data_IF_164234196131
#
_entry.id   IF_164234196131
#
_cell.length_a   1.000
_cell.length_b   1.000
_cell.length_c   1.000
_cell.angle_alpha   90.00
_cell.angle_beta   90.00
_cell.angle_gamma   90.00
#
_symmetry.space_group_name_H-M   'P 1'
#
loop_
_entity.id
_entity.type
_entity.pdbx_description
1 polymer ?
#
# COMPACT_ATOMS: atom_id res chain seq x y z
N UNK A 1 105.22 11.93 9.49
CA UNK A 1 104.30 13.02 9.60
C UNK A 1 103.37 12.55 7.84
N UNK A 2 104.34 12.91 6.71
CA UNK A 2 103.67 12.72 5.82
C UNK A 2 102.93 11.01 5.32
N UNK A 3 103.75 10.14 5.70
CA UNK A 3 103.22 8.65 5.83
C UNK A 3 102.06 8.57 6.59
N UNK A 4 101.84 9.01 7.37
CA UNK A 4 100.23 8.94 8.09
C UNK A 4 99.76 9.49 7.55
N UNK A 5 99.45 10.43 6.91
CA UNK A 5 98.65 11.58 6.03
C UNK A 5 98.01 11.04 4.89
N UNK A 6 98.69 10.18 4.13
CA UNK A 6 98.65 9.99 2.91
C UNK A 6 97.82 8.61 3.12
N UNK A 7 98.02 7.03 4.23
CA UNK A 7 97.77 6.47 4.80
C UNK A 7 95.75 6.31 5.14
N UNK A 8 96.08 7.63 5.73
CA UNK A 8 94.54 8.16 5.94
C UNK A 8 93.69 8.63 5.15
N UNK A 9 94.20 9.58 3.69
CA UNK A 9 93.71 9.81 2.57
C UNK A 9 93.31 8.52 1.93
N UNK A 10 94.16 7.20 1.88
CA UNK A 10 93.85 6.00 1.25
C UNK A 10 92.46 5.54 1.75
N UNK A 11 92.57 5.38 2.99
CA UNK A 11 91.18 4.54 3.93
C UNK A 11 89.95 5.67 3.35
N UNK A 12 89.85 6.59 3.36
CA UNK A 12 88.82 7.57 3.00
C UNK A 12 88.24 6.96 1.78
N UNK A 13 89.28 7.12 0.49
CA UNK A 13 88.94 6.46 -0.58
C UNK A 13 88.17 5.26 -0.91
N UNK A 14 88.90 4.38 -0.08
CA UNK A 14 88.26 3.24 0.35
C UNK A 14 86.64 3.19 0.81
N UNK A 15 86.94 3.61 2.06
CA UNK A 15 85.48 3.62 2.75
C UNK A 15 84.40 4.25 1.84
N UNK A 16 84.81 5.35 1.18
CA UNK A 16 83.67 6.17 0.03
C UNK A 16 83.64 5.24 -0.87
N UNK A 17 84.42 4.35 -1.74
CA UNK A 17 84.15 3.71 -3.10
C UNK A 17 83.41 1.88 -2.11
N UNK A 18 83.24 1.84 -0.80
CA UNK A 18 82.65 0.76 -0.57
C UNK A 18 81.13 1.16 -0.07
N UNK A 19 80.75 2.52 0.13
CA UNK A 19 79.68 2.93 0.25
C UNK A 19 78.96 3.27 -0.84
N UNK A 20 79.82 3.55 -1.84
CA UNK A 20 79.39 3.77 -3.45
C UNK A 20 78.99 2.37 -3.80
N UNK A 21 79.28 1.12 -3.27
CA UNK A 21 78.99 0.13 -3.95
C UNK A 21 77.93 -0.26 -3.32
N UNK A 22 77.42 -0.04 -1.99
CA UNK A 22 76.58 -0.46 -1.62
C UNK A 22 74.94 0.37 -1.89
N UNK A 23 75.47 1.70 -2.29
CA UNK A 23 74.28 2.57 -2.71
C UNK A 23 73.76 1.98 -3.90
N UNK A 24 74.77 1.56 -4.91
CA UNK A 24 74.61 0.79 -6.57
C UNK A 24 74.08 -0.62 -6.23
N UNK A 25 74.41 -1.08 -5.22
CA UNK A 25 73.77 -2.60 -5.20
C UNK A 25 71.87 -2.30 -4.52
N UNK A 26 72.02 -1.49 -3.74
CA UNK A 26 70.31 -0.80 -3.41
C UNK A 26 69.61 -0.62 -4.21
N UNK A 27 70.07 0.67 -5.11
CA UNK A 27 69.54 1.03 -6.54
C UNK A 27 69.30 -0.02 -7.50
N UNK A 28 70.10 -1.01 -7.53
CA UNK A 28 70.10 -2.35 -8.88
C UNK A 28 68.68 -2.80 -8.24
N UNK A 29 68.90 -3.31 -6.73
CA UNK A 29 67.63 -4.10 -6.35
C UNK A 29 66.31 -3.31 -6.55
N UNK A 30 66.71 -2.30 -6.00
CA UNK A 30 65.13 -0.96 -6.43
C UNK A 30 65.02 -0.93 -7.94
N UNK A 31 65.76 -0.88 -9.12
CA UNK A 31 65.40 -0.57 -10.41
C UNK A 31 64.84 -2.07 -10.47
N UNK A 32 65.53 -3.27 -10.18
CA UNK A 32 64.67 -4.58 -10.69
C UNK A 32 62.98 -4.75 -9.65
N UNK A 33 62.92 -4.39 -8.45
CA UNK A 33 61.33 -4.06 -7.93
C UNK A 33 60.73 -3.45 -8.92
N UNK A 34 60.97 -2.37 -9.25
CA UNK A 34 60.31 -1.63 -9.88
C UNK A 34 60.47 -1.88 -11.16
N UNK A 35 60.99 -2.38 -12.06
CA UNK A 35 60.66 -3.30 -13.74
C UNK A 35 59.44 -4.17 -12.70
N UNK A 36 59.79 -5.68 -12.45
CA UNK A 36 58.87 -6.75 -12.35
C UNK A 36 57.36 -5.85 -11.76
N UNK A 37 57.17 -4.91 -10.96
CA UNK A 37 55.75 -3.89 -10.37
C UNK A 37 55.57 -3.44 -12.20
N UNK A 38 56.02 -2.27 -12.67
CA UNK A 38 55.83 -1.89 -14.05
C UNK A 38 55.21 -3.72 -14.84
N UNK A 39 55.87 -4.24 -15.11
CA UNK A 39 55.45 -5.84 -15.55
C UNK A 39 54.16 -6.76 -15.60
N UNK A 40 53.96 -6.83 -13.79
CA UNK A 40 52.79 -6.55 -13.38
C UNK A 40 51.73 -5.63 -13.56
N UNK A 41 52.02 -4.41 -13.93
CA UNK A 41 50.91 -3.42 -14.08
C UNK A 41 50.37 -3.29 -14.96
N UNK A 42 51.54 -3.90 -16.58
CA UNK A 42 51.44 -3.79 -17.90
C UNK A 42 50.40 -5.27 -17.80
N UNK A 43 50.77 -6.37 -17.30
CA UNK A 43 49.36 -7.28 -17.59
C UNK A 43 47.98 -6.89 -17.29
N UNK A 44 48.12 -6.64 -15.78
CA UNK A 44 46.98 -6.00 -15.71
C UNK A 44 45.98 -5.09 -16.21
N UNK A 45 46.96 -4.12 -16.54
CA UNK A 45 46.06 -3.39 -17.96
C UNK A 45 45.72 -4.37 -19.45
N UNK A 46 46.82 -4.91 -19.40
CA UNK A 46 46.49 -6.14 -20.62
C UNK A 46 45.01 -6.55 -20.58
N UNK A 47 45.00 -7.54 -19.37
CA UNK A 47 44.11 -8.15 -19.27
C UNK A 47 42.27 -7.29 -19.04
N UNK A 48 42.64 -6.49 -18.32
CA UNK A 48 41.26 -5.46 -18.15
C UNK A 48 40.89 -4.70 -19.76
N UNK A 49 41.97 -4.70 -20.36
CA UNK A 49 41.53 -4.40 -21.45
C UNK A 49 40.58 -5.31 -22.38
N UNK A 50 41.25 -6.45 -22.17
CA UNK A 50 40.41 -7.85 -22.82
C UNK A 50 39.39 -8.05 -22.62
N UNK A 51 38.55 -7.77 -21.44
CA UNK A 51 37.83 -7.71 -20.57
C UNK A 51 36.65 -6.86 -20.89
N UNK A 52 37.23 -5.41 -21.42
CA UNK A 52 36.63 -3.98 -21.91
C UNK A 52 36.32 -4.78 -23.11
N UNK A 53 37.06 -4.89 -24.13
CA UNK A 53 37.03 -5.88 -25.56
C UNK A 53 35.77 -6.37 -25.31
N UNK A 54 35.76 -7.76 -24.72
CA UNK A 54 34.66 -8.98 -24.71
C UNK A 54 33.19 -8.29 -23.91
N UNK A 55 33.79 -6.96 -22.84
CA UNK A 55 31.86 -6.43 -22.81
C UNK A 55 31.72 -5.52 -23.75
N UNK A 56 32.37 -5.18 -24.27
CA UNK A 56 31.96 -3.95 -25.74
C UNK A 56 31.50 -5.34 -26.81
N UNK A 57 32.32 -6.04 -26.92
CA UNK A 57 31.51 -7.32 -27.98
C UNK A 57 30.57 -8.05 -27.74
N UNK A 58 30.02 -8.69 -26.52
CA UNK A 58 29.04 -9.09 -25.66
C UNK A 58 27.77 -7.84 -25.46
N UNK A 59 28.04 -6.88 -25.38
CA UNK A 59 26.46 -5.15 -25.54
C UNK A 59 26.22 -5.33 -26.96
N UNK A 60 27.40 -5.11 -28.06
CA UNK A 60 26.72 -5.30 -29.19
C UNK A 60 26.16 -6.04 -29.98
N UNK A 61 26.15 -7.23 -29.07
CA UNK A 61 25.41 -8.43 -29.68
C UNK A 61 24.10 -8.71 -29.29
N UNK A 62 23.90 -8.48 -28.66
CA UNK A 62 22.52 -7.99 -27.20
C UNK A 62 22.00 -7.01 -27.90
N UNK A 63 22.62 -5.33 -28.44
CA UNK A 63 21.50 -4.93 -29.05
C UNK A 63 21.39 -5.09 -30.51
N UNK A 64 22.42 -6.28 -31.05
CA UNK A 64 21.62 -6.31 -32.28
C UNK A 64 20.61 -7.67 -32.37
N UNK A 65 20.48 -8.52 -31.07
CA UNK A 65 19.07 -9.85 -30.93
C UNK A 65 18.47 -8.65 -30.45
N UNK A 66 18.19 -7.37 -29.59
CA UNK A 66 16.98 -6.75 -29.40
C UNK A 66 16.49 -6.18 -30.52
N UNK A 67 17.35 -5.47 -31.24
CA UNK A 67 16.74 -4.72 -32.88
C UNK A 67 16.04 -5.94 -33.81
N UNK A 68 16.69 -7.40 -33.79
CA UNK A 68 16.04 -8.69 -34.83
C UNK A 68 14.76 -9.11 -34.03
N UNK A 69 14.86 -8.56 -32.58
CA UNK A 69 13.14 -9.11 -31.78
C UNK A 69 12.32 -8.22 -32.08
N UNK A 70 12.51 -6.80 -31.84
CA UNK A 70 11.70 -6.03 -32.22
C UNK A 70 11.09 -5.59 -33.58
N UNK A 71 11.77 -5.95 -34.68
CA UNK A 71 11.24 -6.04 -35.85
C UNK A 71 10.59 -7.18 -36.31
N UNK A 72 10.96 -8.40 -35.83
CA UNK A 72 9.87 -9.79 -35.64
C UNK A 72 9.02 -9.29 -34.95
N UNK A 73 8.68 -8.81 -33.86
CA UNK A 73 7.55 -8.24 -33.10
C UNK A 73 6.57 -7.43 -34.33
N UNK A 74 7.32 -6.18 -34.84
CA UNK A 74 6.61 -5.41 -35.72
C UNK A 74 5.90 -6.17 -36.93
N UNK A 75 6.72 -7.15 -37.40
CA UNK A 75 6.09 -8.13 -38.32
C UNK A 75 4.77 -8.89 -38.32
N UNK A 76 4.93 -9.45 -36.97
CA UNK A 76 3.74 -9.93 -35.93
C UNK A 76 2.63 -9.29 -35.67
N UNK A 77 2.76 -7.97 -35.12
CA UNK A 77 1.96 -7.42 -35.26
C UNK A 77 0.85 -6.55 -36.40
N UNK A 78 1.77 -6.38 -37.48
CA UNK A 78 1.29 -5.94 -38.79
C UNK A 78 0.49 -7.19 -39.02
N UNK A 79 0.86 -8.49 -39.18
CA UNK A 79 0.29 -9.43 -39.66
C UNK A 79 -0.95 -9.75 -39.01
N UNK A 80 -1.13 -9.63 -37.68
CA UNK A 80 -2.12 -9.68 -36.47
C UNK A 80 -3.42 -8.74 -36.89
N UNK A 81 -2.96 -7.80 -36.92
CA UNK A 81 -3.62 -6.64 -37.93
C UNK A 81 -4.24 -6.86 -39.08
N UNK A 82 -3.35 -7.44 -39.78
CA UNK A 82 -3.76 -7.62 -41.26
C UNK A 82 -5.39 -8.73 -41.16
N UNK A 83 -5.05 -9.94 -40.54
CA UNK A 83 -6.16 -10.97 -40.17
C UNK A 83 -7.15 -10.30 -39.37
N UNK A 84 -6.89 -9.43 -38.40
CA UNK A 84 -8.12 -8.90 -38.01
C UNK A 84 -9.06 -7.94 -38.92
N UNK A 85 -8.20 -7.14 -39.62
CA UNK A 85 -8.92 -7.32 -40.48
C UNK A 85 -9.88 -7.46 -42.07
N UNK A 86 -9.34 -8.32 -42.28
CA UNK A 86 -9.36 -9.67 -43.52
C UNK A 86 -10.67 -10.32 -42.79
N UNK A 87 -10.71 -10.61 -40.76
CA UNK A 87 -12.11 -10.68 -40.59
C UNK A 87 -13.45 -9.80 -40.33
N UNK A 88 -12.55 -9.05 -40.04
CA UNK A 88 -13.67 -7.82 -40.23
C UNK A 88 -14.81 -7.27 -41.33
N UNK A 89 -13.95 -8.03 -42.76
CA UNK A 89 -14.76 -7.63 -44.01
C UNK A 89 -15.82 -8.79 -44.23
N UNK A 90 -14.73 -9.89 -43.78
CA UNK A 90 -15.65 -11.24 -44.11
C UNK A 90 -16.61 -10.99 -43.40
N UNK A 91 -17.01 -10.59 -41.97
CA UNK A 91 -18.23 -10.53 -41.14
C UNK A 91 -18.88 -9.44 -41.74
N UNK A 92 -18.19 -8.46 -42.80
CA UNK A 92 -19.34 -7.33 -43.18
C UNK A 92 -19.86 -8.04 -44.56
N UNK A 93 -19.23 -8.81 -45.22
CA UNK A 93 -19.73 -9.59 -46.74
C UNK A 93 -21.01 -10.44 -46.09
N UNK A 94 -20.83 -10.80 -44.96
CA UNK A 94 -21.59 -12.21 -44.47
C UNK A 94 -23.00 -10.94 -43.75
N UNK A 95 -22.92 -10.06 -43.61
CA UNK A 95 -23.93 -8.83 -42.86
C UNK A 95 -23.95 -8.32 -43.91
N UNK A 96 -24.01 -8.16 -45.06
CA UNK A 96 -24.38 -7.56 -46.45
C UNK A 96 -25.63 -8.77 -46.81
N UNK A 97 -24.84 -9.83 -46.74
CA UNK A 97 -25.98 -11.17 -47.65
C UNK A 97 -27.05 -11.11 -47.08
N UNK A 98 -26.92 -11.08 -45.29
CA UNK A 98 -28.11 -11.41 -44.61
C UNK A 98 -29.00 -10.58 -44.57
N UNK A 99 -28.92 -9.05 -45.07
CA UNK A 99 -29.82 -7.86 -45.02
C UNK A 99 -30.51 -8.07 -45.86
N UNK A 100 -30.91 -8.76 -46.84
CA UNK A 100 -32.39 -8.84 -47.47
C UNK A 100 -33.50 -9.47 -47.05
N UNK A 101 -32.88 -11.08 -46.57
CA UNK A 101 -34.02 -11.83 -46.23
C UNK A 101 -34.48 -11.30 -44.69
N UNK A 102 -33.59 -10.54 -43.92
CA UNK A 102 -34.14 -9.99 -42.66
C UNK A 102 -34.63 -9.06 -42.12
N UNK A 103 -35.01 -8.24 -43.33
CA UNK A 103 -35.65 -6.62 -42.72
C UNK A 103 -37.37 -7.12 -43.03
N UNK A 104 -37.54 -7.96 -44.37
CA UNK A 104 -38.68 -8.67 -43.62
C UNK A 104 -39.23 -9.67 -42.77
N UNK A 105 -38.38 -10.10 -42.02
CA UNK A 105 -38.40 -10.93 -40.52
C UNK A 105 -38.64 -10.18 -39.67
N UNK A 106 -37.44 -9.18 -39.44
CA UNK A 106 -37.34 -8.19 -38.40
C UNK A 106 -38.64 -7.08 -38.17
N UNK A 107 -39.44 -6.53 -39.63
CA UNK A 107 -40.04 -5.99 -39.73
C UNK A 107 -41.56 -6.75 -38.83
N UNK A 108 -42.02 -7.80 -39.51
CA UNK A 108 -42.64 -8.75 -38.46
C UNK A 108 -42.22 -9.21 -37.80
N UNK A 109 -41.37 -9.35 -37.46
CA UNK A 109 -41.09 -9.41 -35.83
C UNK A 109 -41.31 -8.59 -34.81
N UNK A 110 -40.69 -7.24 -35.26
CA UNK A 110 -41.25 -6.16 -34.94
C UNK A 110 -42.45 -5.55 -34.58
N UNK A 111 -43.21 -6.06 -35.69
CA UNK A 111 -45.27 -5.69 -35.25
C UNK A 111 -45.17 -6.78 -34.30
N UNK A 112 -45.00 -8.06 -34.03
CA UNK A 112 -45.16 -8.56 -32.79
C UNK A 112 -45.12 -8.49 -32.00
N UNK A 113 -43.73 -8.08 -31.93
CA UNK A 113 -43.29 -7.61 -30.26
C UNK A 113 -43.77 -6.21 -29.90
N UNK A 114 -44.30 -5.36 -30.96
CA UNK A 114 -44.98 -4.39 -30.73
C UNK A 114 -46.40 -4.66 -30.18
N UNK A 115 -47.19 -5.41 -30.41
CA UNK A 115 -48.03 -5.98 -30.41
C UNK A 115 -48.44 -6.98 -29.11
N UNK A 116 -47.35 -7.50 -28.70
CA UNK A 116 -47.03 -8.14 -27.54
C UNK A 116 -46.51 -7.55 -26.28
N UNK A 117 -46.27 -6.51 -26.47
CA UNK A 117 -45.92 -4.90 -25.37
C UNK A 117 -46.95 -4.30 -24.95
N UNK A 118 -47.85 -4.33 -26.08
CA UNK A 118 -49.10 -3.52 -25.67
C UNK A 118 -50.05 -4.76 -24.97
N UNK A 119 -49.92 -6.40 -25.19
CA UNK A 119 -50.44 -6.65 -24.48
C UNK A 119 -50.33 -7.23 -23.28
N UNK A 120 -49.12 -7.16 -23.04
CA UNK A 120 -48.16 -6.99 -21.83
C UNK A 120 -48.14 -5.95 -20.61
N UNK A 121 -48.37 -4.46 -20.89
CA UNK A 121 -48.62 -3.47 -20.44
C UNK A 121 -49.96 -3.66 -20.53
N UNK A 122 -51.33 -3.90 -21.26
CA UNK A 122 -52.57 -3.79 -20.56
C UNK A 122 -52.53 -4.53 -19.72
N UNK A 123 -52.02 -6.28 -19.56
CA UNK A 123 -52.08 -6.77 -18.76
C UNK A 123 -50.94 -6.53 -17.31
N UNK A 124 -50.36 -5.84 -17.33
CA UNK A 124 -49.61 -5.04 -16.26
C UNK A 124 -50.85 -4.09 -15.19
N UNK A 125 -51.08 -3.26 -16.40
CA UNK A 125 -51.81 -2.25 -16.34
C UNK A 125 -53.15 -2.81 -15.06
N UNK A 126 -53.72 -4.00 -16.06
CA UNK A 126 -54.66 -4.43 -15.07
C UNK A 126 -54.38 -4.94 -13.43
N UNK A 127 -52.87 -5.96 -13.77
CA UNK A 127 -52.70 -6.31 -12.72
C UNK A 127 -52.36 -5.44 -11.34
N UNK A 128 -51.70 -4.04 -11.92
CA UNK A 128 -51.54 -3.33 -11.11
C UNK A 128 -52.40 -2.61 -10.90
N UNK A 129 -53.66 -2.65 -10.93
CA UNK A 129 -55.27 -2.03 -10.69
C UNK A 129 -55.96 -2.84 -9.70
N UNK A 130 -55.57 -4.32 -9.87
CA UNK A 130 -55.80 -5.71 -9.45
C UNK A 130 -54.92 -6.17 -7.77
N UNK A 131 -53.93 -5.22 -7.91
CA UNK A 131 -52.99 -5.42 -7.11
C UNK A 131 -53.05 -4.19 -5.86
N UNK A 132 -53.14 -3.12 -6.55
CA UNK A 132 -53.89 -2.04 -5.64
C UNK A 132 -54.82 -2.16 -4.43
N UNK A 133 -55.68 -2.84 -4.61
CA UNK A 133 -56.44 -3.30 -3.21
C UNK A 133 -55.64 -4.46 -2.31
N UNK A 134 -54.78 -5.48 -3.09
CA UNK A 134 -54.49 -6.82 -2.58
C UNK A 134 -52.81 -6.71 -1.60
N UNK A 135 -52.12 -5.62 -2.50
CA UNK A 135 -51.29 -4.87 -1.11
C UNK A 135 -51.23 -4.31 -0.14
N UNK A 136 -51.32 -4.45 1.22
CA UNK A 136 -51.43 -3.35 2.06
C UNK A 136 -50.63 -2.28 1.74
N UNK A 137 -51.04 -0.75 1.38
CA UNK A 137 -50.25 -0.06 1.01
C UNK A 137 -49.10 0.34 1.78
N UNK A 138 -49.51 0.39 3.69
CA UNK A 138 -48.59 -0.19 4.68
C UNK A 138 -46.79 -0.68 4.29
N UNK A 139 -47.51 -2.03 3.48
CA UNK A 139 -46.11 -2.50 3.51
C UNK A 139 -44.94 -2.45 2.32
N UNK A 140 -45.76 -1.17 1.81
CA UNK A 140 -44.99 -0.66 0.64
C UNK A 140 -44.47 0.37 1.37
N UNK A 141 -45.00 1.38 1.70
CA UNK A 141 -44.63 2.39 2.67
C UNK A 141 -43.64 2.16 3.45
N UNK A 142 -43.94 1.00 3.95
CA UNK A 142 -42.79 0.41 5.12
C UNK A 142 -41.40 0.13 4.20
N UNK A 143 -41.22 -0.73 3.19
CA UNK A 143 -40.57 -0.89 2.30
C UNK A 143 -39.84 0.39 1.79
N UNK A 144 -40.24 1.35 0.88
CA UNK A 144 -39.73 2.58 0.55
C UNK A 144 -39.10 3.23 1.98
N UNK A 145 -39.75 3.37 3.00
CA UNK A 145 -39.31 3.32 4.27
C UNK A 145 -37.93 2.80 4.83
N UNK A 146 -37.55 1.45 4.63
CA UNK A 146 -36.81 0.47 5.02
C UNK A 146 -35.55 1.27 3.84
N UNK A 147 -36.17 1.32 2.44
CA UNK A 147 -34.95 1.71 1.55
C UNK A 147 -34.35 3.09 1.61
N UNK A 148 -35.39 4.31 1.86
CA UNK A 148 -35.11 5.53 2.57
C UNK A 148 -34.12 5.67 3.24
N UNK A 149 -34.19 4.82 4.24
CA UNK A 149 -33.04 4.24 5.85
C UNK A 149 -31.91 4.13 5.24
N UNK A 150 -32.26 3.11 4.26
CA UNK A 150 -30.88 2.65 4.01
C UNK A 150 -29.79 3.19 2.84
N UNK A 151 -30.44 4.43 2.52
CA UNK A 151 -29.87 5.47 1.60
C UNK A 151 -29.00 6.41 2.64
N UNK A 152 -30.18 6.54 3.83
CA UNK A 152 -29.04 7.21 5.22
C UNK A 152 -28.03 6.82 5.26
N UNK A 153 -27.36 4.94 5.31
CA UNK A 153 -26.61 4.44 5.85
C UNK A 153 -25.49 4.96 5.28
N UNK A 154 -25.66 5.75 3.54
CA UNK A 154 -24.38 6.07 3.32
C UNK A 154 -23.85 7.66 3.80
N UNK A 155 -24.32 8.01 5.17
CA UNK A 155 -23.47 8.66 6.20
C UNK A 155 -23.35 7.70 7.10
N UNK A 156 -23.39 6.50 7.56
CA UNK A 156 -22.84 6.22 8.26
C UNK A 156 -21.04 5.80 8.36
N UNK A 157 -20.74 6.14 9.94
CA UNK A 157 -19.04 6.26 10.65
C UNK A 157 -18.34 5.32 9.65
N UNK A 158 -19.04 4.25 8.96
CA UNK A 158 -18.46 3.01 8.70
C UNK A 158 -18.25 3.38 7.11
N UNK A 159 -18.69 4.15 6.57
CA UNK A 159 -17.87 4.67 5.10
C UNK A 159 -17.21 5.80 5.07
N UNK A 160 -16.17 5.39 4.26
CA UNK A 160 -14.90 6.17 4.16
C UNK A 160 -15.04 7.96 4.06
N UNK A 161 -14.28 8.57 4.39
CA UNK A 161 -15.07 10.25 4.35
C UNK A 161 -15.06 10.48 2.77
N UNK A 162 -13.83 10.06 1.87
CA UNK A 162 -14.31 10.43 0.68
C UNK A 162 -15.23 10.33 -0.28
N UNK A 163 -15.90 9.24 0.34
CA UNK A 163 -17.42 8.75 -0.06
C UNK A 163 -18.60 9.15 0.65
N UNK A 164 -18.57 10.07 1.35
CA UNK A 164 -19.68 10.34 2.22
C UNK A 164 -20.56 11.31 1.56
N UNK A 165 -21.57 11.08 0.24
CA UNK A 165 -21.82 12.04 -0.25
C UNK A 165 -23.95 12.03 -0.50
N UNK A 166 -24.66 13.13 -0.48
CA UNK A 166 -26.09 12.73 -0.37
C UNK A 166 -26.12 13.20 -1.99
N UNK A 167 -26.77 12.45 -2.92
CA UNK A 167 -27.02 12.64 -4.07
C UNK A 167 -26.68 11.95 -5.59
N UNK A 168 -27.01 12.43 -6.46
CA UNK A 168 -26.28 11.67 -7.79
C UNK A 168 -25.36 12.52 -7.90
N UNK A 169 -24.02 12.01 -8.05
CA UNK A 169 -22.74 12.10 -8.59
C UNK A 169 -21.90 11.76 -10.10
N UNK A 170 -22.07 13.00 -11.06
CA UNK A 170 -21.75 12.94 -12.18
C UNK A 170 -20.27 12.39 -12.25
N UNK A 171 -20.11 11.30 -13.28
CA UNK A 171 -18.67 10.63 -13.54
C UNK A 171 -18.38 12.05 -14.50
N UNK A 172 -16.78 11.97 -14.20
CA UNK A 172 -16.22 13.13 -15.12
C UNK A 172 -15.26 12.54 -16.14
N UNK A 173 -15.52 10.93 -16.45
CA UNK A 173 -15.05 10.70 -17.66
C UNK A 173 -13.91 10.83 -18.42
N UNK A 174 -12.74 10.52 -16.91
CA UNK A 174 -11.47 10.97 -17.15
C UNK A 174 -10.67 9.63 -18.02
N UNK A 175 -9.88 10.30 -18.54
CA UNK A 175 -8.96 8.72 -19.58
C UNK A 175 -8.00 7.94 -18.08
N UNK A 176 -7.73 6.84 -18.48
CA UNK A 176 -6.50 5.92 -17.29
C UNK A 176 -5.51 7.02 -17.08
N UNK A 177 -5.00 7.87 -18.41
CA UNK A 177 -3.23 8.43 -18.15
C UNK A 177 -4.21 9.70 -17.21
N UNK A 178 -5.13 10.33 -17.01
CA UNK A 178 -5.12 11.29 -16.43
C UNK A 178 -5.99 11.12 -14.66
N UNK A 179 -6.44 10.33 -14.49
CA UNK A 179 -6.46 8.52 -13.28
C UNK A 179 -4.76 9.22 -12.50
N UNK A 180 -3.99 8.38 -13.49
CA UNK A 180 -2.75 8.03 -12.74
C UNK A 180 -2.12 8.83 -12.69
N UNK A 181 -1.75 10.50 -13.44
CA UNK A 181 -1.18 11.37 -13.34
C UNK A 181 -1.84 12.27 -11.81
N UNK A 182 -3.00 12.09 -11.69
CA UNK A 182 -3.87 12.60 -10.24
C UNK A 182 -3.27 11.92 -9.47
N UNK A 183 -3.14 10.21 -9.48
CA UNK A 183 -3.05 9.56 -8.57
C UNK A 183 -1.70 10.04 -8.09
N UNK A 184 -0.30 10.08 -9.05
CA UNK A 184 0.61 10.52 -9.04
C UNK A 184 1.20 11.86 -8.29
N UNK A 185 0.20 12.65 -8.61
CA UNK A 185 0.48 14.35 -7.60
C UNK A 185 -0.02 13.92 -6.71
N UNK A 186 -1.14 12.97 -6.24
CA UNK A 186 -1.79 13.25 -4.52
C UNK A 186 -0.15 12.19 -3.74
N UNK A 187 0.11 11.38 -4.34
CA UNK A 187 1.49 10.54 -3.64
C UNK A 187 2.73 11.95 -3.34
N UNK A 188 2.78 12.42 -4.48
CA UNK A 188 3.94 13.36 -4.62
C UNK A 188 3.81 14.51 -3.19
N UNK A 189 2.05 15.26 -3.45
CA UNK A 189 1.95 16.32 -2.33
C UNK A 189 2.11 15.71 -1.26
N UNK A 190 1.37 14.58 -1.08
CA UNK A 190 1.68 13.79 0.65
C UNK A 190 2.82 13.36 1.51
N UNK A 191 3.92 13.31 0.42
CA UNK A 191 5.32 12.81 0.99
C UNK A 191 5.67 14.14 1.13
N UNK A 192 5.24 15.24 0.53
CA UNK A 192 6.17 16.68 0.72
C UNK A 192 5.54 17.14 1.89
N UNK A 193 4.89 16.87 2.53
CA UNK A 193 3.71 17.36 3.18
C UNK A 193 3.96 16.74 4.50
N UNK A 194 3.91 15.34 4.83
CA UNK A 194 4.88 14.72 5.64
C UNK A 194 6.09 14.93 6.17
N UNK A 195 6.94 15.19 5.12
CA UNK A 195 8.57 15.62 5.53
C UNK A 195 8.72 16.85 6.02
N UNK A 196 7.49 17.54 5.57
CA UNK A 196 7.18 19.41 6.01
C UNK A 196 7.14 19.05 7.53
N UNK A 197 6.06 18.05 7.98
CA UNK A 197 5.70 18.20 9.18
C UNK A 197 5.87 17.39 10.15
N UNK A 198 6.46 16.42 9.98
CA UNK A 198 7.77 15.52 10.65
C UNK A 198 6.01 14.37 11.31
N UNK A 199 4.77 14.70 10.34
CA UNK A 199 4.03 13.95 11.02
C UNK A 199 3.23 13.19 9.54
N UNK A 200 2.63 11.69 10.30
CA UNK A 200 2.03 11.07 8.85
C UNK A 200 0.65 11.55 9.14
N UNK A 201 -0.28 11.15 7.61
CA UNK A 201 -1.28 11.97 7.65
C UNK A 201 -2.29 10.37 7.08
N UNK A 202 -3.53 10.05 7.32
CA UNK A 202 -4.35 9.66 6.97
C UNK A 202 -4.61 9.20 5.70
N UNK A 203 -4.43 8.97 5.10
CA UNK A 203 -4.68 8.74 3.43
C UNK A 203 -5.96 9.14 2.77
N UNK A 204 -7.16 8.09 3.46
CA UNK A 204 -8.59 8.97 3.32
C UNK A 204 -8.69 9.88 3.75
N UNK A 205 -8.28 10.81 4.40
CA UNK A 205 -8.50 12.07 4.96
C UNK A 205 -7.80 13.11 3.85
N UNK A 206 -6.29 12.69 3.57
CA UNK A 206 -5.47 13.59 2.82
C UNK A 206 -5.99 13.48 1.44
N UNK A 207 -6.73 12.19 0.95
CA UNK A 207 -7.34 12.38 -0.58
C UNK A 207 -8.49 13.10 -0.28
N UNK A 208 -9.43 13.01 0.41
CA UNK A 208 -10.83 14.20 0.49
C UNK A 208 -10.10 15.82 0.48
N UNK A 209 -9.28 15.87 1.31
CA UNK A 209 -8.49 17.36 1.18
C UNK A 209 -7.70 17.91 0.16
N UNK A 210 -7.47 16.81 -0.15
CA UNK A 210 -6.64 17.12 -1.71
C UNK A 210 -7.49 17.59 -2.65
N UNK A 211 -8.61 17.07 -3.22
CA UNK A 211 -9.42 17.08 -3.54
C UNK A 211 -10.61 18.31 -3.69
N UNK A 212 -10.40 18.72 -2.48
CA UNK A 212 -11.62 19.75 -1.69
C UNK A 212 -10.36 20.96 -2.13
N UNK A 213 -9.19 20.64 -1.90
CA UNK A 213 -8.09 22.22 -2.28
C UNK A 213 -8.24 22.14 -4.00
N UNK A 214 -7.64 21.06 -4.58
CA UNK A 214 -7.70 21.53 -5.82
C UNK A 214 -9.26 21.69 -6.88
N UNK A 215 -9.84 21.09 -6.79
CA UNK A 215 -11.13 21.02 -7.31
C UNK A 215 -12.37 21.67 -6.78
N UNK A 216 -12.11 21.49 -5.21
CA UNK A 216 -13.01 22.93 -4.50
C UNK A 216 -14.06 21.94 -4.20
N UNK A 217 -14.81 22.09 -3.22
CA UNK A 217 -15.85 21.50 -2.27
C UNK A 217 -17.01 20.78 -2.55
N UNK A 218 -17.55 21.70 -3.55
CA UNK A 218 -18.86 21.30 -4.49
C UNK A 218 -18.16 20.20 -5.36
N UNK A 219 -16.85 20.11 -5.98
CA UNK A 219 -16.81 18.97 -7.23
C UNK A 219 -15.67 17.59 -6.39
N UNK A 220 -15.37 18.16 -5.22
CA UNK A 220 -14.79 17.28 -4.52
C UNK A 220 -14.96 16.07 -4.74
N UNK A 221 -16.23 15.46 -4.05
CA UNK A 221 -17.20 14.20 -4.16
C UNK A 221 -17.33 13.66 -5.59
N UNK A 222 -17.92 14.51 -6.63
CA UNK A 222 -18.25 14.20 -8.20
C UNK A 222 -16.48 13.54 -8.79
N UNK A 223 -15.38 14.37 -8.34
CA UNK A 223 -13.91 13.39 -8.28
C UNK A 223 -13.21 12.15 -7.46
N UNK A 224 -13.60 12.42 -6.16
CA UNK A 224 -13.48 11.66 -5.41
C UNK A 224 -13.97 10.22 -5.79
N UNK A 225 -15.44 10.21 -6.08
CA UNK A 225 -16.44 8.80 -6.93
C UNK A 225 -15.57 8.03 -8.30
N UNK A 226 -15.65 9.53 -9.03
CA UNK A 226 -14.71 9.28 -10.35
C UNK A 226 -13.57 8.26 -10.28
N UNK A 227 -12.66 8.72 -9.44
CA UNK A 227 -11.05 8.71 -9.11
C UNK A 227 -11.48 6.95 -8.34
N UNK A 228 -12.31 6.69 -6.99
CA UNK A 228 -12.77 5.69 -6.78
C UNK A 228 -13.26 4.16 -7.67
N UNK A 229 -14.10 5.00 -8.38
CA UNK A 229 -14.96 3.67 -9.52
C UNK A 229 -13.63 3.45 -10.29
N UNK A 230 -12.73 4.46 -11.36
CA UNK A 230 -11.84 4.38 -12.32
C UNK A 230 -10.62 3.07 -11.25
N UNK A 231 -9.94 3.39 -9.69
CA UNK A 231 -9.54 2.44 -9.37
C UNK A 231 -9.81 1.12 -9.12
N UNK A 232 -11.15 0.89 -8.87
CA UNK A 232 -11.98 -0.66 -9.19
C UNK A 232 -11.70 -1.19 -10.15
N UNK A 233 -12.31 -0.35 -11.37
CA UNK A 233 -12.60 -0.86 -12.47
C UNK A 233 -11.44 -1.44 -13.12
N UNK A 234 -9.92 -0.53 -13.06
CA UNK A 234 -9.02 -0.68 -13.86
C UNK A 234 -7.76 -1.61 -12.72
N UNK A 235 -8.27 -2.49 -12.53
CA UNK A 235 -6.96 -3.43 -11.69
C UNK A 235 -5.49 -4.07 -12.06
N UNK A 236 -6.13 -3.84 -14.00
CA UNK A 236 -4.52 -4.28 -14.84
C UNK A 236 -3.54 -3.28 -14.55
N UNK A 237 -3.60 -2.29 -14.30
CA UNK A 237 -2.49 -0.92 -13.92
C UNK A 237 -2.15 -0.79 -12.18
N UNK A 238 -0.50 -1.29 -12.23
CA UNK A 238 -0.08 -1.49 -10.79
C UNK A 238 -0.32 0.03 -10.12
N UNK A 239 -0.26 0.64 -10.67
CA UNK A 239 -0.74 2.49 -9.67
C UNK A 239 -1.63 2.48 -9.26
N UNK A 240 -3.07 2.02 -10.67
CA UNK A 240 -4.28 2.30 -9.73
C UNK A 240 -4.74 1.18 -8.61
N UNK A 241 -4.05 -0.06 -8.92
CA UNK A 241 -4.25 -1.43 -8.12
C UNK A 241 -4.01 -0.62 -6.63
N UNK A 242 -2.47 -0.36 -6.79
CA UNK A 242 -1.91 -0.40 -5.55
C UNK A 242 -2.02 1.06 -4.56
N UNK A 243 -2.68 2.03 -5.42
CA UNK A 243 -2.96 3.10 -4.55
C UNK A 243 -4.73 2.88 -4.16
N UNK A 244 -5.16 2.28 -4.91
CA UNK A 244 -6.93 1.43 -4.14
C UNK A 244 -7.10 0.62 -2.84
N UNK A 245 -5.36 -0.29 -2.93
CA UNK A 245 -5.38 -1.06 -2.21
C UNK A 245 -4.74 -0.30 -0.87
N UNK A 246 -3.99 1.00 -0.43
CA UNK A 246 -3.72 1.60 0.49
C UNK A 246 -5.29 2.19 1.00
N UNK A 247 -5.27 3.29 -0.05
CA UNK A 247 -6.79 4.38 0.23
C UNK A 247 -7.76 3.58 0.97
N UNK A 248 -8.15 1.82 0.21
CA UNK A 248 -9.41 0.98 1.46
C UNK A 248 -9.13 0.12 2.17
N UNK A 249 -7.97 0.10 2.10
CA UNK A 249 -6.92 -0.90 3.13
C UNK A 249 -7.12 -2.42 2.70
N UNK A 250 -7.72 -2.71 1.33
CA UNK A 250 -8.18 -3.99 0.84
C UNK A 250 -7.66 -3.78 -0.28
N UNK A 251 -7.23 -5.90 -0.73
CA UNK A 251 -6.88 -6.24 -1.99
C UNK A 251 -7.62 -6.22 -2.93
N UNK A 252 -7.07 -6.70 -4.02
CA UNK A 252 -7.60 -6.55 -5.68
C UNK A 252 -8.77 -7.11 -5.44
N UNK A 253 -9.31 -8.61 -4.34
CA UNK A 253 -10.30 -9.10 -4.25
C UNK A 253 -11.12 -8.38 -2.82
N UNK A 254 -10.78 -7.22 -2.35
CA UNK A 254 -11.53 -6.75 -1.09
C UNK A 254 -11.65 -7.12 0.00
N UNK A 255 -10.19 -8.03 0.29
CA UNK A 255 -9.94 -8.85 1.28
C UNK A 255 -8.94 -7.93 2.10
N UNK A 256 -8.94 -7.68 3.70
CA UNK A 256 -7.67 -7.00 4.05
C UNK A 256 -6.48 -7.42 3.82
N UNK A 257 -5.76 -6.74 3.10
CA UNK A 257 -4.51 -6.93 2.60
C UNK A 257 -3.33 -7.91 3.37
N UNK A 258 -2.55 -8.56 2.69
CA UNK A 258 -1.34 -8.95 3.83
C UNK A 258 -1.12 -8.72 4.90
N UNK A 259 -0.55 -7.09 4.76
CA UNK A 259 0.29 -6.14 5.64
C UNK A 259 -0.92 -6.46 7.12
N UNK A 260 -2.31 -5.61 6.42
CA UNK A 260 -3.34 -4.96 7.53
C UNK A 260 -3.88 -6.22 8.50
N UNK A 261 -3.67 -7.45 7.50
CA UNK A 261 -4.19 -8.69 8.15
C UNK A 261 -2.76 -9.02 9.57
N UNK A 262 -1.89 -8.89 9.14
CA UNK A 262 -0.83 -9.18 9.99
C UNK A 262 -0.89 -7.51 10.81
N UNK A 263 -0.99 -6.57 10.92
CA UNK A 263 -1.21 -5.29 12.02
C UNK A 263 -2.36 -5.78 13.17
N UNK A 264 -3.84 -5.93 12.37
CA UNK A 264 -4.91 -6.12 13.25
C UNK A 264 -4.39 -7.50 13.60
N UNK A 265 -3.75 -8.68 13.06
CA UNK A 265 -3.50 -9.75 13.68
C UNK A 265 -3.08 -9.38 15.35
N UNK A 266 -1.69 -8.60 15.33
CA UNK A 266 -0.50 -7.74 16.06
C UNK A 266 -1.10 -7.33 17.22
N UNK A 267 -2.13 -6.15 16.55
CA UNK A 267 -3.07 -5.29 17.52
C UNK A 267 -4.01 -6.11 18.56
N UNK A 268 -4.94 -7.03 17.84
CA UNK A 268 -5.41 -8.07 18.76
C UNK A 268 -4.63 -8.86 19.93
N UNK A 269 -3.32 -9.50 19.18
CA UNK A 269 -2.68 -10.37 20.13
C UNK A 269 -2.07 -9.48 21.39
N UNK A 270 -1.27 -8.15 20.82
CA UNK A 270 -0.89 -7.31 22.03
C UNK A 270 -1.93 -6.83 23.15
N UNK A 271 -3.44 -6.41 22.10
CA UNK A 271 -4.48 -6.41 23.04
C UNK A 271 -4.13 -7.56 24.61
N UNK A 272 -4.84 -8.34 23.37
CA UNK A 272 -4.66 -9.96 24.22
C UNK A 272 -3.87 -9.77 25.71
N UNK A 273 -2.63 -9.38 25.67
CA UNK A 273 -1.50 -10.17 26.30
C UNK A 273 -1.91 -8.87 27.42
N UNK A 274 -1.72 -7.86 27.07
CA UNK A 274 -2.04 -6.26 27.63
C UNK A 274 -3.28 -6.96 28.69
N UNK A 275 -4.16 -7.30 28.28
CA UNK A 275 -5.20 -7.68 29.24
C UNK A 275 -5.20 -8.71 30.05
N UNK A 276 -4.61 -9.93 29.77
CA UNK A 276 -3.63 -10.96 30.29
C UNK A 276 -3.24 -10.70 31.35
N UNK A 277 -2.12 -9.65 31.45
CA UNK A 277 -1.36 -8.74 32.37
C UNK A 277 -2.15 -8.07 33.33
N UNK A 278 -2.85 -7.32 33.17
CA UNK A 278 -3.67 -6.94 33.71
C UNK A 278 -5.08 -7.72 34.75
N UNK A 279 -5.09 -8.70 34.04
CA UNK A 279 -6.17 -10.15 34.92
C UNK A 279 -5.11 -10.37 35.65
N UNK A 280 -3.83 -10.61 35.46
CA UNK A 280 -2.44 -10.99 36.25
C UNK A 280 -2.75 -10.44 37.57
N UNK A 281 -2.42 -8.77 37.56
CA UNK A 281 -2.54 -7.91 38.50
C UNK A 281 -3.53 -8.03 39.18
N UNK A 282 -4.71 -7.88 38.66
CA UNK A 282 -6.17 -8.00 39.27
C UNK A 282 -6.29 -9.79 40.54
N UNK A 283 -5.12 -10.39 40.34
CA UNK A 283 -5.60 -11.71 40.50
C UNK A 283 -6.73 -12.80 40.90
N UNK A 284 -7.18 -12.86 42.00
CA UNK A 284 -8.54 -13.76 42.34
C UNK A 284 -9.54 -12.80 42.72
N UNK A 285 -9.63 -11.20 42.77
CA UNK A 285 -10.12 -10.92 43.09
C UNK A 285 -11.93 -11.16 41.70
N UNK A 286 -12.69 -11.53 42.22
CA UNK A 286 -13.91 -11.32 41.72
C UNK A 286 -14.58 -10.09 41.63
N UNK A 287 -14.38 -8.93 42.16
CA UNK A 287 -15.25 -7.84 41.72
C UNK A 287 -13.80 -6.43 42.12
N UNK A 288 -13.58 -5.89 40.79
CA UNK A 288 -12.92 -4.75 40.36
C UNK A 288 -13.29 -3.02 40.86
N UNK A 289 -12.99 -2.77 41.84
CA UNK A 289 -13.46 -1.20 41.75
C UNK A 289 -12.43 -0.41 41.01
N UNK A 290 -12.86 0.65 41.00
CA UNK A 290 -11.84 2.02 40.36
C UNK A 290 -10.92 1.87 40.74
N UNK A 291 -9.97 2.03 42.12
CA UNK A 291 -8.79 1.98 42.17
C UNK A 291 -8.25 0.68 42.21
N UNK A 292 -8.36 -0.22 41.92
CA UNK A 292 -7.87 -1.86 42.06
C UNK A 292 -7.35 -2.15 40.51
N UNK A 293 -8.51 -1.28 39.78
CA UNK A 293 -8.36 -1.38 37.89
C UNK A 293 -7.52 -0.17 37.89
N UNK A 294 -7.56 1.27 38.74
CA UNK A 294 -6.36 2.26 38.22
C UNK A 294 -4.79 2.03 38.53
N UNK A 295 -5.16 1.52 40.06
CA UNK A 295 -3.59 0.86 40.54
C UNK A 295 -3.16 -0.46 39.31
N UNK A 296 -3.70 -1.24 38.94
CA UNK A 296 -3.20 -2.74 38.13
C UNK A 296 -2.81 -1.77 36.69
N UNK A 297 -3.56 -1.22 36.14
CA UNK A 297 -3.36 0.05 35.05
C UNK A 297 -1.84 0.63 35.25
N UNK A 298 -1.59 1.27 36.28
CA UNK A 298 -0.34 1.82 36.62
C UNK A 298 0.39 1.13 36.62
N UNK A 299 0.47 -0.35 37.43
CA UNK A 299 1.36 -0.79 37.51
C UNK A 299 1.77 -1.70 36.61
N UNK A 300 1.10 -1.65 35.35
CA UNK A 300 1.09 -2.76 33.89
C UNK A 300 1.98 -1.91 33.23
N UNK A 301 1.43 -0.69 33.14
CA UNK A 301 2.02 0.64 32.05
C UNK A 301 2.34 2.00 32.71
N UNK A 302 3.39 1.88 33.26
CA UNK A 302 3.74 3.07 34.03
C UNK A 302 3.59 4.46 32.69
N UNK A 303 3.49 4.59 31.72
CA UNK A 303 3.86 5.71 30.98
C UNK A 303 2.29 5.94 30.35
N UNK A 304 0.79 5.26 30.96
CA UNK A 304 0.03 5.55 30.69
C UNK A 304 -0.38 6.82 31.10
N UNK A 305 -0.99 7.88 30.27
CA UNK A 305 -1.52 9.79 31.08
C UNK A 305 -2.79 9.28 31.32
N UNK A 306 -3.40 10.39 32.04
CA UNK A 306 -4.56 10.54 32.82
C UNK A 306 -5.98 10.45 32.09
N UNK A 307 -5.90 10.73 31.00
CA UNK A 307 -6.74 10.46 30.03
C UNK A 307 -7.17 9.31 29.27
N UNK A 308 -6.66 8.69 29.14
CA UNK A 308 -6.29 7.25 28.61
C UNK A 308 -6.47 6.39 29.54
N UNK A 309 -6.60 6.77 30.45
CA UNK A 309 -6.57 5.78 31.67
C UNK A 309 -7.91 5.74 32.18
N UNK A 310 -8.85 7.24 32.33
CA UNK A 310 -10.07 7.62 32.75
C UNK A 310 -10.91 7.32 31.41
N UNK A 311 -10.24 7.05 30.38
CA UNK A 311 -11.03 6.52 29.16
C UNK A 311 -11.52 5.01 29.25
N UNK A 312 -10.12 4.06 30.06
CA UNK A 312 -10.24 2.87 29.83
C UNK A 312 -11.08 2.38 31.45
N UNK A 313 -10.98 2.94 32.59
CA UNK A 313 -11.66 2.70 33.44
C UNK A 313 -13.76 2.96 33.31
N UNK A 314 -13.87 4.06 32.10
CA UNK A 314 -14.77 4.82 31.93
C UNK A 314 -15.54 3.58 30.98
N UNK A 315 -14.37 2.53 30.77
CA UNK A 315 -14.98 1.80 29.72
C UNK A 315 -15.40 0.33 30.40
N UNK A 316 -14.20 -0.27 31.09
CA UNK A 316 -14.80 -1.44 32.01
C UNK A 316 -15.93 -1.26 33.20
N UNK A 317 -16.22 0.22 33.63
CA UNK A 317 -17.44 0.05 34.78
C UNK A 317 -18.60 0.28 34.11
N UNK A 318 -18.81 0.98 33.05
CA UNK A 318 -19.85 1.58 32.34
C UNK A 318 -20.77 0.15 32.19
N UNK A 319 -21.60 0.64 33.26
CA UNK A 319 -23.07 -0.31 33.02
C UNK A 319 -24.15 0.26 31.69
N UNK A 320 -24.63 -0.73 31.22
CA UNK A 320 -25.52 -0.14 29.96
C UNK A 320 -26.94 0.60 30.69
N UNK A 321 -26.74 1.62 30.47
CA UNK A 321 -27.93 2.79 30.30
C UNK A 321 -27.82 3.74 31.76
N UNK A 322 -27.50 4.54 31.96
CA UNK A 322 -28.05 5.71 32.96
C UNK A 322 -27.75 5.81 34.59
N UNK A 323 -26.99 5.43 34.92
CA UNK A 323 -26.79 6.19 36.07
C UNK A 323 -25.04 5.81 36.78
N UNK A 324 -24.46 7.01 37.51
CA UNK A 324 -23.21 6.22 38.00
C UNK A 324 -23.51 5.58 39.36
N UNK A 325 -23.66 4.27 39.19
CA UNK A 325 -23.50 3.67 40.64
C UNK A 325 -21.89 2.91 40.47
N UNK A 326 -21.49 3.53 42.24
CA UNK A 326 -20.52 3.35 42.61
C UNK A 326 -19.85 1.58 42.71
N UNK A 327 -20.85 0.84 42.16
CA UNK A 327 -20.34 -0.72 42.37
C UNK A 327 -19.37 -0.88 41.72
N UNK A 328 -18.26 -1.77 42.91
CA UNK A 328 -17.83 -2.35 41.71
C UNK A 328 -18.24 -3.44 40.61
N UNK A 329 -17.81 -3.66 39.67
CA UNK A 329 -17.81 -4.40 38.58
C UNK A 329 -17.08 -6.28 38.36
N UNK A 330 -18.15 -7.01 38.40
CA UNK A 330 -17.27 -8.44 37.99
C UNK A 330 -15.71 -8.13 37.01
N UNK A 331 -14.27 -8.69 37.68
CA UNK A 331 -13.30 -8.30 37.28
C UNK A 331 -13.37 -8.68 35.53
N UNK A 332 -14.14 -9.81 35.34
CA UNK A 332 -14.31 -10.81 33.77
C UNK A 332 -15.11 -9.69 33.42
N UNK A 333 -16.46 -9.15 33.72
CA UNK A 333 -17.26 -8.36 32.62
C UNK A 333 -16.30 -6.98 32.56
N UNK A 334 -15.94 -6.05 33.39
CA UNK A 334 -14.50 -5.34 32.92
C UNK A 334 -13.74 -5.50 31.65
N UNK A 335 -13.35 -7.14 32.04
CA UNK A 335 -12.00 -7.26 31.37
C UNK A 335 -13.05 -7.85 29.21
N UNK A 336 -14.25 -8.29 30.01
CA UNK A 336 -15.08 -8.45 28.73
C UNK A 336 -14.90 -6.96 27.62
N UNK A 337 -15.74 -5.64 28.63
CA UNK A 337 -15.66 -4.31 28.03
C UNK A 337 -14.14 -3.78 27.18
N UNK A 338 -13.37 -4.19 27.82
CA UNK A 338 -12.02 -3.72 27.63
C UNK A 338 -11.68 -4.49 26.44
N UNK A 339 -12.03 -5.58 26.09
CA UNK A 339 -11.63 -6.18 25.27
C UNK A 339 -12.63 -5.93 23.65
N UNK A 340 -13.66 -5.05 23.88
CA UNK A 340 -14.80 -5.06 23.48
C UNK A 340 -14.35 -3.29 22.18
N UNK A 341 -13.77 -2.67 23.52
CA UNK A 341 -13.71 -1.17 23.53
C UNK A 341 -12.15 -1.11 22.79
N UNK A 342 -11.51 0.34 22.72
CA UNK A 342 -9.98 0.39 21.91
C UNK A 342 -9.38 1.11 23.11
N UNK A 343 -8.38 -0.59 23.56
CA UNK A 343 -7.59 -0.63 24.45
C UNK A 343 -6.02 -1.20 24.07
N UNK A 344 -5.39 -0.46 24.49
CA UNK A 344 -3.85 -0.67 24.13
C UNK A 344 -2.79 -0.21 25.07
N UNK A 345 -1.46 -0.45 25.21
CA UNK A 345 -0.88 -0.13 26.05
C UNK A 345 0.12 0.69 25.11
N UNK A 346 0.60 2.23 26.09
CA UNK A 346 1.05 3.04 25.75
C UNK A 346 2.49 2.98 25.84
N UNK A 347 2.85 2.79 27.21
CA UNK A 347 4.54 2.10 27.56
C UNK A 347 4.94 1.48 26.54
N UNK A 348 6.62 0.80 26.54
CA UNK A 348 7.01 0.04 26.09
C UNK A 348 6.77 -1.93 26.98
N UNK A 349 6.73 -2.40 26.11
CA UNK A 349 5.99 -4.19 26.47
C UNK A 349 7.20 -4.13 27.59
N UNK A 350 6.69 -5.26 28.89
CA UNK A 350 7.71 -5.11 29.47
C UNK A 350 8.55 -6.45 28.85
N UNK A 351 9.97 -6.46 29.10
CA UNK A 351 11.02 -6.84 28.39
C UNK A 351 10.82 -8.58 29.55
N UNK A 352 10.55 -9.57 28.93
CA UNK A 352 10.71 -10.94 29.55
C UNK A 352 12.15 -11.30 29.88
N UNK A 353 12.37 -11.12 30.90
CA UNK A 353 13.97 -11.64 31.39
C UNK A 353 14.98 -10.62 31.91
N UNK A 354 14.25 -9.54 33.30
CA UNK A 354 15.44 -9.06 33.78
C UNK A 354 15.23 -9.81 35.54
N UNK A 355 15.66 -11.24 35.33
CA UNK A 355 16.27 -11.70 36.86
C UNK A 355 17.44 -11.16 37.18
N UNK A 356 17.07 -9.39 38.28
CA UNK A 356 17.90 -9.09 39.14
C UNK A 356 18.10 -10.25 39.75
N UNK A 357 19.40 -10.75 39.81
CA UNK A 357 20.32 -11.70 40.80
C UNK A 357 20.96 -10.47 41.41
N UNK A 358 19.70 -9.95 42.62
CA UNK A 358 20.44 -9.56 43.91
C UNK A 358 20.83 -10.47 45.42
N UNK A 359 21.72 -11.04 44.78
CA UNK A 359 22.49 -11.41 46.12
C UNK A 359 23.47 -10.80 46.67
N UNK A 360 23.23 -10.07 47.59
CA UNK A 360 24.35 -9.61 49.07
C UNK A 360 24.65 -10.27 49.90
N UNK A 361 25.50 -9.64 50.43
CA UNK A 361 26.24 -9.69 51.70
C UNK A 361 26.73 -11.00 51.62
#
# INVERSE_FOLDING_TARGET
>A
MVTTVSEECTRRILALQEKEKDEIYLLKQEKQHLLKFIDNMKEEKSSLQTQVEYLQASVAEEYTRYLDQHDAHKLLLAKLNEMHRERLDMTRRQAQDMKGEDVVKLTLALKVARQDLTKAQVKLNKMIADYGDVVPRRDFESLEKKYSDLLQEGKGGNVPVYLRHEGEVKNKKLTKKDVVSILKDIWKEKIALEQQTGKRSSLPEFFLSYLQKKFGDAAAMEWSYTLYENMRLCRSNHVLSSFYAILTGKDEEGNATPFVAKLRSQYVREKQEYLRQLKNKLGDLTEGNADDLKAAFCSIDPDIDDQTLETYLGLALRAGGEEPEQGAVAVETALERLLAGDVRRVGPAPREGSTASSEGE
#
